data_IF_364792963098
#
_entry.id   IF_364792963098
#
_cell.length_a   1.000
_cell.length_b   1.000
_cell.length_c   1.000
_cell.angle_alpha   90.00
_cell.angle_beta   90.00
_cell.angle_gamma   90.00
#
_symmetry.space_group_name_H-M   'P 1'
#
loop_
_entity.id
_entity.type
_entity.pdbx_description
1 polymer ?
#
# COMPACT_ATOMS: atom_id res chain seq x y z
N UNK A 1 5.41 21.64 6.01
CA UNK A 1 4.25 21.18 5.67
C UNK A 1 4.18 19.82 6.38
N UNK A 2 2.73 19.94 7.21
CA UNK A 2 2.25 18.63 7.31
C UNK A 2 1.38 18.14 6.44
N UNK A 3 1.87 16.77 6.01
CA UNK A 3 0.86 15.67 5.12
C UNK A 3 -0.14 15.33 5.45
N UNK A 4 -1.49 15.28 4.43
CA UNK A 4 -2.51 15.18 4.69
C UNK A 4 -2.72 13.57 5.29
N UNK A 5 -3.20 13.64 6.26
CA UNK A 5 -3.58 12.06 7.32
C UNK A 5 -4.75 11.53 6.54
N UNK A 6 -4.46 10.32 5.76
CA UNK A 6 -5.43 9.52 5.27
C UNK A 6 -5.51 7.97 6.00
N UNK A 7 -6.55 7.55 6.53
CA UNK A 7 -6.61 6.20 6.57
C UNK A 7 -6.07 4.47 5.72
N UNK A 8 -6.34 3.56 6.18
CA UNK A 8 -5.22 2.88 5.45
C UNK A 8 -5.73 2.46 4.21
N UNK A 9 -7.31 1.95 4.18
CA UNK A 9 -8.02 1.75 3.12
C UNK A 9 -7.94 2.73 1.84
N UNK A 10 -8.10 4.25 2.34
CA UNK A 10 -7.40 5.30 0.93
C UNK A 10 -6.07 5.56 0.89
N UNK A 11 -4.97 4.89 1.42
CA UNK A 11 -4.05 4.51 1.35
C UNK A 11 -3.57 3.65 0.48
N UNK A 12 -4.50 2.30 0.46
CA UNK A 12 -4.24 1.41 -0.19
C UNK A 12 -5.09 1.80 -1.72
N UNK A 13 -5.85 2.40 -1.72
CA UNK A 13 -6.99 2.75 -2.75
C UNK A 13 -6.07 3.43 -3.44
N UNK A 14 -4.91 4.97 -3.01
CA UNK A 14 -4.00 5.91 -3.68
C UNK A 14 -2.93 4.87 -3.98
N UNK A 15 -2.52 4.26 -3.65
CA UNK A 15 -0.86 3.21 -3.74
C UNK A 15 -1.64 2.23 -5.37
N UNK A 16 -2.72 1.77 -5.01
CA UNK A 16 -3.08 1.02 -6.71
C UNK A 16 -3.40 1.80 -7.50
N UNK A 17 -3.93 3.76 -7.24
CA UNK A 17 -4.19 4.04 -8.67
C UNK A 17 -2.47 4.83 -9.08
N UNK A 18 -1.68 4.58 -8.34
CA UNK A 18 -0.24 4.94 -8.98
C UNK A 18 0.36 4.32 -9.34
N UNK A 19 0.13 2.99 -8.91
CA UNK A 19 0.61 1.77 -9.40
C UNK A 19 0.36 1.18 -10.56
N UNK A 20 -0.75 1.29 -11.61
CA UNK A 20 -0.60 0.97 -12.79
C UNK A 20 0.70 1.71 -13.59
N UNK A 21 0.83 2.55 -13.33
CA UNK A 21 1.94 3.87 -13.67
C UNK A 21 3.20 3.43 -13.39
N UNK A 22 3.90 2.34 -12.39
CA UNK A 22 4.96 2.68 -12.18
C UNK A 22 5.55 1.76 -13.15
N UNK A 23 6.86 1.73 -13.16
CA UNK A 23 7.80 0.33 -13.92
C UNK A 23 7.64 -0.83 -12.96
N UNK A 24 7.58 -2.06 -13.85
CA UNK A 24 7.53 -3.33 -13.06
C UNK A 24 6.11 -3.31 -13.12
N UNK A 25 4.78 -2.59 -13.11
CA UNK A 25 3.81 -2.86 -13.02
C UNK A 25 2.65 -4.49 -13.97
N UNK A 26 2.81 -4.60 -13.42
CA UNK A 26 2.05 -6.34 -14.18
C UNK A 26 0.50 -6.05 -13.76
N UNK A 27 -0.18 -6.73 -15.15
CA UNK A 27 -1.49 -6.84 -14.56
C UNK A 27 -1.90 -7.71 -13.64
N UNK A 28 -3.11 -7.39 -12.97
CA UNK A 28 -3.55 -8.17 -12.36
C UNK A 28 -2.54 -7.41 -10.40
N UNK A 29 -1.45 -6.90 -10.80
CA UNK A 29 -0.75 -6.33 -9.88
C UNK A 29 -1.77 -5.28 -8.89
N UNK A 30 -1.88 -5.87 -7.51
CA UNK A 30 -2.98 -4.89 -6.02
C UNK A 30 -2.32 -5.02 -5.28
N UNK A 31 -2.20 -3.85 -4.32
CA UNK A 31 -2.13 -4.16 -2.88
C UNK A 31 -3.08 -3.59 -2.30
N UNK A 32 -3.45 -4.74 -1.18
CA UNK A 32 -4.46 -4.99 -0.44
C UNK A 32 -4.37 -4.60 1.32
N UNK A 33 -4.94 -4.50 2.26
CA UNK A 33 -4.97 -4.65 3.13
C UNK A 33 -5.02 -6.07 4.07
N UNK A 34 -4.41 -6.57 4.90
CA UNK A 34 -3.86 -7.98 5.38
C UNK A 34 -4.09 -7.63 6.27
N UNK A 35 -5.20 -9.69 6.92
CA UNK A 35 -6.18 -10.61 5.76
C UNK A 35 -6.48 -9.24 4.53
N UNK A 36 -6.78 -10.55 3.22
CA UNK A 36 -8.13 -9.97 1.99
C UNK A 36 -9.12 -9.42 2.80
N UNK A 37 -9.70 -8.31 2.48
CA UNK A 37 -10.59 -7.78 2.65
C UNK A 37 -10.99 -7.15 4.29
N UNK A 38 -10.09 -6.97 4.69
CA UNK A 38 -9.66 -6.46 6.31
C UNK A 38 -10.01 -5.10 6.41
N UNK A 39 -10.59 -4.34 7.45
CA UNK A 39 -10.76 -2.91 7.51
C UNK A 39 -9.53 -2.41 7.89
N UNK A 40 -9.55 -0.70 7.87
CA UNK A 40 -8.07 0.00 8.41
C UNK A 40 -8.04 -0.33 9.93
N UNK A 41 -9.35 -1.01 10.65
CA UNK A 41 -9.18 -1.01 12.19
C UNK A 41 -8.76 -2.63 12.04
N UNK A 42 -8.93 -3.83 11.21
CA UNK A 42 -8.54 -5.12 11.52
C UNK A 42 -6.81 -5.55 10.83
N UNK A 43 -6.83 -4.80 10.07
CA UNK A 43 -5.78 -4.65 8.93
C UNK A 43 -4.78 -4.74 9.87
N UNK A 44 -3.03 -6.14 9.69
CA UNK A 44 -2.33 -5.92 10.80
C UNK A 44 -0.69 -5.45 9.52
N UNK A 45 -1.15 -5.42 8.43
CA UNK A 45 -0.50 -4.57 7.49
C UNK A 45 -0.59 -4.63 6.02
N UNK A 46 0.05 -4.91 5.14
CA UNK A 46 -0.45 -4.38 3.59
C UNK A 46 0.53 -5.74 3.23
N UNK A 47 -0.34 -6.54 2.01
CA UNK A 47 -0.06 -7.36 0.98
C UNK A 47 -0.25 -6.87 -0.93
N UNK A 48 0.08 -7.46 -1.19
CA UNK A 48 0.32 -7.63 -2.41
C UNK A 48 0.66 -9.07 -3.39
N UNK A 49 -0.74 -9.03 -4.68
CA UNK A 49 -0.28 -9.71 -5.55
C UNK A 49 1.14 -10.25 -6.37
N UNK A 50 1.36 -11.61 -6.57
CA UNK A 50 2.55 -11.64 -7.40
C UNK A 50 4.28 -11.34 -6.05
N UNK A 51 3.87 -12.11 -4.59
CA UNK A 51 4.91 -11.35 -3.87
C UNK A 51 6.17 -11.47 -4.48
N UNK A 52 5.61 -13.05 -5.10
CA UNK A 52 7.51 -13.87 -5.35
C UNK A 52 8.13 -13.13 -6.80
N UNK A 53 7.70 -12.29 -7.55
CA UNK A 53 7.97 -11.39 -8.54
C UNK A 53 8.70 -10.02 -7.85
N UNK A 54 10.16 -9.96 -8.55
CA UNK A 54 11.14 -8.84 -7.99
C UNK A 54 10.91 -7.68 -8.85
N UNK A 55 10.10 -7.82 -10.18
CA UNK A 55 9.91 -6.21 -10.29
C UNK A 55 8.33 -5.85 -9.96
N UNK A 56 7.44 -6.55 -9.67
CA UNK A 56 6.21 -6.08 -9.11
C UNK A 56 6.64 -5.87 -7.65
N UNK A 57 7.55 -6.43 -6.68
CA UNK A 57 7.91 -6.15 -5.20
C UNK A 57 8.32 -4.49 -5.51
N UNK A 58 9.10 -4.37 -6.81
CA UNK A 58 9.82 -2.83 -6.86
C UNK A 58 8.65 -1.86 -7.06
N UNK A 59 8.20 -2.17 -8.28
CA UNK A 59 6.59 -1.31 -8.52
C UNK A 59 5.88 -0.93 -7.27
N UNK A 60 5.78 -1.61 -6.50
CA UNK A 60 4.77 -1.69 -4.74
C UNK A 60 5.01 -0.43 -4.04
N UNK A 61 7.36 -1.01 -4.25
CA UNK A 61 7.75 -0.27 -3.09
C UNK A 61 7.83 1.73 -3.79
N UNK A 62 7.75 1.38 -5.09
CA UNK A 62 8.10 3.03 -5.51
C UNK A 62 6.89 3.48 -5.90
N UNK A 63 5.32 2.62 -5.65
CA UNK A 63 3.58 3.28 -5.47
C UNK A 63 3.90 3.85 -4.23
N UNK A 64 4.30 3.00 -2.59
CA UNK A 64 4.16 3.07 -1.61
C UNK A 64 4.90 4.20 -1.24
N UNK A 65 6.39 4.72 -1.77
CA UNK A 65 7.13 5.83 -1.45
C UNK A 65 6.17 7.34 -2.21
N UNK A 66 6.02 7.22 -3.55
CA UNK A 66 5.34 8.11 -3.92
C UNK A 66 3.79 8.59 -2.87
N UNK A 67 3.33 7.68 -2.32
CA UNK A 67 2.10 7.96 -2.20
C UNK A 67 2.66 8.72 -0.46
N UNK A 68 3.34 7.91 0.41
CA UNK A 68 4.20 8.55 1.48
C UNK A 68 4.99 9.82 1.03
N UNK A 69 4.98 10.20 0.05
CA UNK A 69 5.75 12.18 0.08
C UNK A 69 4.63 12.41 -0.03
N UNK A 70 3.52 12.47 -0.19
CA UNK A 70 2.05 12.94 -0.05
C UNK A 70 1.40 13.09 0.91
N UNK A 71 1.15 11.67 1.82
CA UNK A 71 0.10 11.26 2.57
C UNK A 71 1.05 10.96 3.85
N UNK A 72 0.41 11.03 4.86
CA UNK A 72 0.26 10.33 5.95
C UNK A 72 -0.59 9.48 6.76
N UNK A 73 -0.10 8.18 6.70
CA UNK A 73 -1.50 7.40 7.21
C UNK A 73 -1.51 6.88 8.35
N UNK A 74 -2.90 7.55 9.26
CA UNK A 74 -3.34 7.33 10.41
C UNK A 74 -5.04 6.91 10.14
N UNK A 75 -4.82 6.53 11.66
CA UNK A 75 -4.01 5.83 12.48
C UNK A 75 -2.91 4.95 12.29
N UNK A 76 -1.50 4.76 12.15
CA UNK A 76 -0.78 3.52 11.25
C UNK A 76 -1.33 2.50 11.54
N UNK A 77 -0.71 1.65 10.70
CA UNK A 77 -1.12 0.05 10.89
C UNK A 77 -0.80 -0.57 12.34
N UNK A 78 -1.21 -1.37 12.87
CA UNK A 78 -0.20 -1.87 14.53
C UNK A 78 0.07 -2.75 13.46
N UNK A 79 1.86 -2.36 13.94
CA UNK A 79 2.88 -3.12 13.85
C UNK A 79 2.35 -4.62 14.66
N UNK A 80 2.72 -5.96 14.46
CA UNK A 80 2.72 -6.96 15.25
C UNK A 80 3.21 -6.44 16.43
N UNK A 81 3.29 -6.16 17.32
CA UNK A 81 4.37 -6.08 18.93
C UNK A 81 4.57 -7.62 18.73
N UNK A 82 5.25 -8.21 18.26
CA UNK A 82 6.30 -9.82 18.41
C UNK A 82 7.43 -9.17 18.71
#
# INVERSE_FOLDING_TARGET
>A
MSKHAIPADRFVTEVNRRLKNMPGYREGLAVFLTPEGASATRATGYGWTFPDDPASEGAVKMAIDQVQQTFEVYPPLRSPSG
#
